data_IF_067415738135
#
_entry.id   IF_067415738135
#
_cell.length_a   1.000
_cell.length_b   1.000
_cell.length_c   1.000
_cell.angle_alpha   90.00
_cell.angle_beta   90.00
_cell.angle_gamma   90.00
#
_symmetry.space_group_name_H-M   'P 1'
#
loop_
_entity.id
_entity.type
_entity.pdbx_description
1 polymer ?
#
# COMPACT_ATOMS: atom_id res chain seq x y z
N UNK A 1 -14.99 -72.14 -29.84
CA UNK A 1 -15.40 -71.04 -30.52
C UNK A 1 -16.30 -70.13 -29.68
N UNK A 2 -15.72 -69.12 -29.32
CA UNK A 2 -16.29 -68.62 -28.43
C UNK A 2 -16.21 -66.95 -28.68
N UNK A 3 -16.56 -65.86 -28.99
CA UNK A 3 -16.44 -64.65 -29.64
C UNK A 3 -16.58 -63.89 -28.07
N UNK A 4 -15.35 -63.18 -27.65
CA UNK A 4 -15.48 -62.36 -26.10
C UNK A 4 -15.96 -61.45 -27.39
N UNK A 5 -16.89 -60.59 -26.29
CA UNK A 5 -17.96 -59.34 -26.63
C UNK A 5 -16.44 -57.94 -26.29
N UNK A 6 -16.63 -57.33 -27.62
CA UNK A 6 -15.36 -56.64 -28.07
C UNK A 6 -16.29 -55.54 -26.88
N UNK A 7 -15.82 -54.89 -25.96
CA UNK A 7 -15.76 -53.49 -24.65
C UNK A 7 -15.98 -52.29 -25.59
N UNK A 8 -16.72 -51.56 -25.24
CA UNK A 8 -16.94 -50.25 -26.10
C UNK A 8 -15.49 -49.61 -26.15
N UNK A 9 -14.58 -49.46 -25.22
CA UNK A 9 -13.13 -49.26 -24.58
C UNK A 9 -12.46 -49.99 -25.92
N UNK A 10 -12.32 -51.12 -26.62
CA UNK A 10 -11.35 -51.47 -27.12
C UNK A 10 -12.06 -51.32 -28.74
N UNK A 11 -13.64 -51.05 -29.28
CA UNK A 11 -13.29 -50.61 -29.91
C UNK A 11 -13.20 -48.77 -30.49
N UNK A 12 -13.20 -47.85 -29.72
CA UNK A 12 -12.11 -46.82 -29.65
C UNK A 12 -10.91 -46.36 -29.40
N UNK A 13 -10.20 -48.10 -28.95
CA UNK A 13 -8.73 -48.14 -29.12
C UNK A 13 -8.63 -48.06 -30.33
N UNK A 14 -9.14 -49.29 -30.74
CA UNK A 14 -8.85 -49.65 -32.60
C UNK A 14 -9.41 -48.60 -33.43
N UNK A 15 -10.29 -48.11 -33.06
CA UNK A 15 -10.46 -46.72 -34.36
C UNK A 15 -10.12 -45.78 -33.97
N UNK A 16 -9.10 -45.30 -33.15
CA UNK A 16 -7.76 -44.40 -32.53
C UNK A 16 -6.61 -44.74 -33.48
N UNK A 17 -6.36 -46.38 -33.32
CA UNK A 17 -4.98 -46.98 -33.77
C UNK A 17 -5.20 -46.61 -35.33
N UNK A 18 -6.42 -47.16 -35.84
CA UNK A 18 -6.44 -47.12 -37.50
C UNK A 18 -6.73 -45.62 -38.05
N UNK A 19 -6.89 -44.86 -37.16
CA UNK A 19 -7.52 -43.04 -37.32
C UNK A 19 -6.18 -42.77 -37.45
N UNK A 20 -5.12 -43.11 -36.23
CA UNK A 20 -3.55 -42.87 -36.23
C UNK A 20 -2.59 -42.82 -37.55
N UNK A 21 -2.88 -44.10 -37.82
CA UNK A 21 -1.81 -44.94 -39.17
C UNK A 21 -2.16 -44.16 -40.45
N UNK A 22 -3.45 -43.88 -40.65
CA UNK A 22 -4.24 -43.51 -41.57
C UNK A 22 -3.93 -41.89 -41.92
N UNK A 23 -3.68 -40.78 -41.14
CA UNK A 23 -3.75 -39.69 -41.21
C UNK A 23 -2.79 -38.60 -40.27
N UNK A 24 -1.49 -39.58 -40.21
CA UNK A 24 -0.34 -38.80 -39.29
C UNK A 24 -0.24 -37.36 -39.21
N UNK A 25 -0.71 -36.89 -40.67
CA UNK A 25 -0.50 -34.93 -40.97
C UNK A 25 -1.36 -34.65 -40.19
N UNK A 26 -2.61 -35.22 -40.57
CA UNK A 26 -3.62 -34.64 -40.08
C UNK A 26 -3.85 -34.57 -38.19
N UNK A 27 -3.36 -35.07 -37.82
CA UNK A 27 -3.11 -35.31 -36.53
C UNK A 27 -1.81 -34.50 -35.61
N UNK A 28 -1.01 -34.33 -36.46
CA UNK A 28 -0.15 -33.35 -36.25
C UNK A 28 -0.56 -31.79 -36.27
N UNK A 29 -1.30 -31.77 -37.27
CA UNK A 29 -1.66 -30.50 -37.71
C UNK A 29 -2.74 -29.65 -36.60
N UNK A 30 -3.44 -30.71 -36.03
CA UNK A 30 -4.58 -30.48 -34.85
C UNK A 30 -4.07 -30.23 -33.86
N UNK A 31 -3.04 -31.35 -33.17
CA UNK A 31 -2.19 -31.22 -32.42
C UNK A 31 -1.79 -30.04 -31.69
N UNK A 32 -1.05 -29.46 -33.42
CA UNK A 32 -0.37 -28.12 -33.21
C UNK A 32 -1.51 -27.01 -33.20
N UNK A 33 -2.19 -26.86 -33.82
CA UNK A 33 -3.25 -26.28 -33.88
C UNK A 33 -4.10 -26.20 -32.09
N UNK A 34 -4.12 -27.08 -31.45
CA UNK A 34 -4.93 -27.15 -29.88
C UNK A 34 -3.12 -26.86 -29.27
N UNK A 35 -2.33 -27.16 -29.79
CA UNK A 35 -1.10 -26.07 -28.44
C UNK A 35 -1.23 -25.22 -28.33
N UNK A 36 -0.99 -24.41 -30.05
CA UNK A 36 -1.37 -23.20 -30.09
C UNK A 36 -2.37 -22.53 -29.23
N UNK A 37 -3.38 -23.07 -29.76
CA UNK A 37 -4.62 -22.35 -28.59
C UNK A 37 -4.96 -22.27 -27.76
N UNK A 38 -4.17 -23.45 -27.05
CA UNK A 38 -3.92 -23.41 -25.54
C UNK A 38 -2.95 -22.56 -25.13
N UNK A 39 -1.80 -22.31 -25.98
CA UNK A 39 -0.80 -21.52 -25.61
C UNK A 39 -1.24 -19.73 -25.53
N UNK A 40 -1.86 -19.79 -26.34
CA UNK A 40 -2.39 -18.34 -26.84
C UNK A 40 -3.44 -18.28 -25.66
N UNK A 41 -3.89 -19.20 -25.27
CA UNK A 41 -5.16 -19.13 -24.05
C UNK A 41 -4.48 -18.92 -22.78
N UNK A 42 -3.01 -19.01 -22.64
CA UNK A 42 -2.87 -18.92 -21.40
C UNK A 42 -2.09 -17.69 -21.56
N UNK A 43 -1.37 -17.46 -22.79
CA UNK A 43 -0.61 -15.82 -22.62
C UNK A 43 -1.84 -14.97 -22.30
N UNK A 44 -2.92 -15.18 -22.65
CA UNK A 44 -3.99 -13.90 -22.51
C UNK A 44 -4.41 -14.17 -21.37
N UNK A 45 -4.57 -15.39 -20.47
CA UNK A 45 -5.67 -15.29 -19.10
C UNK A 45 -4.46 -15.48 -17.82
N UNK A 46 -3.35 -15.87 -18.13
CA UNK A 46 -2.11 -16.19 -17.18
C UNK A 46 -1.94 -14.77 -16.69
N UNK A 47 -2.64 -14.78 -15.30
CA UNK A 47 -2.34 -13.63 -14.29
C UNK A 47 -1.81 -14.57 -12.99
N UNK A 48 -0.87 -13.42 -12.62
CA UNK A 48 -0.23 -13.82 -10.72
C UNK A 48 -1.12 -13.23 -9.73
N UNK A 49 -1.62 -13.98 -8.73
CA UNK A 49 -2.30 -13.67 -7.73
C UNK A 49 -0.99 -13.24 -6.88
N UNK A 50 -1.17 -12.00 -6.38
CA UNK A 50 -0.33 -11.70 -5.02
C UNK A 50 -0.68 -11.47 -3.50
N UNK A 51 -2.27 -11.61 -4.03
CA UNK A 51 -3.32 -11.32 -2.61
C UNK A 51 -3.67 -12.69 -1.75
N UNK A 52 -2.58 -12.91 -0.75
CA UNK A 52 -2.60 -13.94 -0.20
C UNK A 52 -4.08 -14.19 0.62
N UNK A 53 -4.68 -13.33 0.91
CA UNK A 53 -5.87 -13.52 1.53
C UNK A 53 -6.65 -14.35 0.98
N UNK A 54 -7.14 -14.38 -0.39
CA UNK A 54 -7.61 -15.05 -2.07
C UNK A 54 -6.96 -16.50 -1.79
N UNK A 55 -6.08 -16.66 -0.93
CA UNK A 55 -5.69 -18.16 -0.66
C UNK A 55 -6.83 -19.19 -0.21
N UNK A 56 -7.18 -18.46 1.02
CA UNK A 56 -7.63 -18.89 1.88
C UNK A 56 -9.68 -18.59 1.42
N UNK A 57 -10.38 -20.01 2.20
CA UNK A 57 -11.93 -19.82 1.58
C UNK A 57 -12.56 -18.37 1.90
N UNK A 58 -13.69 -18.24 0.75
CA UNK A 58 -13.99 -16.78 1.04
C UNK A 58 -14.90 -16.09 1.97
N UNK A 59 -15.57 -17.46 2.39
CA UNK A 59 -16.48 -17.72 3.52
C UNK A 59 -16.05 -17.32 4.98
N UNK A 60 -14.60 -17.21 5.63
CA UNK A 60 -14.38 -17.16 6.46
C UNK A 60 -14.78 -16.15 7.26
N UNK A 61 -15.64 -15.79 8.49
CA UNK A 61 -15.71 -14.88 9.78
C UNK A 61 -14.72 -13.76 9.35
N UNK A 62 -13.58 -14.07 8.85
CA UNK A 62 -12.79 -12.36 8.54
C UNK A 62 -12.81 -12.15 7.78
N UNK A 63 -12.81 -13.02 6.80
CA UNK A 63 -12.85 -12.16 5.06
C UNK A 63 -14.29 -11.21 5.23
N UNK A 64 -15.40 -12.29 6.00
CA UNK A 64 -16.46 -11.02 5.78
C UNK A 64 -16.48 -10.11 6.12
N UNK A 65 -15.91 -9.99 7.08
CA UNK A 65 -15.40 -8.62 8.30
C UNK A 65 -14.77 -7.90 7.32
N UNK A 66 -13.51 -8.60 6.82
CA UNK A 66 -12.72 -7.18 5.72
C UNK A 66 -13.69 -6.86 4.69
N UNK A 67 -13.95 -7.62 3.83
CA UNK A 67 -14.86 -7.12 2.77
C UNK A 67 -16.28 -5.84 2.94
N UNK A 68 -16.61 -6.45 4.42
CA UNK A 68 -17.67 -5.20 4.89
C UNK A 68 -16.78 -3.86 4.97
N UNK A 69 -15.79 -4.02 6.04
CA UNK A 69 -14.95 -2.60 6.31
C UNK A 69 -14.80 -2.00 4.80
N UNK A 70 -14.05 -2.48 3.74
CA UNK A 70 -13.51 -2.37 2.74
C UNK A 70 -14.73 -1.71 1.87
N UNK A 71 -15.79 -2.22 2.09
CA UNK A 71 -17.48 -1.67 1.38
C UNK A 71 -17.66 -0.33 2.13
N UNK A 72 -17.34 -0.22 3.12
CA UNK A 72 -17.92 0.89 3.95
C UNK A 72 -16.58 2.27 3.76
N UNK A 73 -15.23 1.78 3.66
CA UNK A 73 -14.31 2.37 3.53
C UNK A 73 -13.34 2.05 2.61
N UNK A 74 -14.10 2.60 1.62
CA UNK A 74 -12.73 1.91 0.01
C UNK A 74 -11.66 2.97 -0.06
N UNK A 75 -11.53 4.26 0.53
CA UNK A 75 -10.72 5.27 0.38
C UNK A 75 -9.18 4.74 0.90
N UNK A 76 -9.64 3.54 2.27
CA UNK A 76 -8.82 3.14 3.38
C UNK A 76 -8.14 1.97 2.83
N UNK A 77 -8.59 1.52 2.24
CA UNK A 77 -8.18 -0.48 1.20
C UNK A 77 -7.57 0.29 0.80
N UNK A 78 -7.10 1.26 -0.42
CA UNK A 78 -6.20 1.56 -1.29
C UNK A 78 -5.10 2.55 -0.75
N UNK A 79 -5.32 2.89 0.37
CA UNK A 79 -4.33 4.06 0.77
C UNK A 79 -2.94 3.66 1.16
N UNK A 80 -1.78 4.20 0.65
CA UNK A 80 -0.56 4.06 0.74
C UNK A 80 0.46 4.98 2.07
N UNK A 81 0.91 4.05 3.17
CA UNK A 81 1.42 4.85 4.09
C UNK A 81 2.66 4.88 3.35
N UNK A 82 3.28 6.23 3.35
CA UNK A 82 4.86 6.68 3.27
C UNK A 82 5.46 7.18 4.64
N UNK A 83 6.69 6.35 4.66
CA UNK A 83 7.36 6.71 6.18
C UNK A 83 8.37 7.77 6.02
N UNK A 84 8.41 9.03 6.36
CA UNK A 84 9.75 9.76 6.30
C UNK A 84 10.50 9.82 7.97
N UNK A 85 11.78 9.56 7.26
CA UNK A 85 12.67 9.50 8.60
C UNK A 85 13.91 11.03 8.11
N UNK A 86 14.24 11.02 8.95
CA UNK A 86 15.23 12.23 8.94
C UNK A 86 16.25 12.27 10.81
N UNK A 87 17.13 12.45 10.62
CA UNK A 87 18.45 13.09 11.99
C UNK A 87 17.35 13.74 13.03
N UNK A 88 16.50 15.02 12.40
CA UNK A 88 15.73 15.45 13.52
C UNK A 88 13.95 15.60 13.58
N UNK A 89 13.00 15.84 14.70
CA UNK A 89 11.92 15.93 14.24
C UNK A 89 11.56 17.39 13.22
N UNK A 90 12.14 18.04 13.36
CA UNK A 90 12.15 19.16 12.45
C UNK A 90 12.42 18.82 11.08
N UNK A 91 13.59 18.33 10.80
CA UNK A 91 13.77 18.10 9.34
C UNK A 91 12.90 17.04 8.88
N UNK A 92 12.41 16.17 9.50
CA UNK A 92 11.52 15.11 9.28
C UNK A 92 10.33 15.84 8.87
N UNK A 93 10.06 16.46 9.63
CA UNK A 93 8.45 17.13 9.34
C UNK A 93 8.78 18.33 7.36
N UNK A 94 10.22 18.76 8.01
CA UNK A 94 10.27 19.54 6.20
C UNK A 94 10.31 18.61 5.30
N UNK A 95 10.74 17.14 5.47
CA UNK A 95 11.12 16.44 4.56
C UNK A 95 9.42 16.10 4.10
N UNK A 96 8.89 15.64 4.96
CA UNK A 96 7.52 15.25 4.97
C UNK A 96 6.49 16.00 4.28
N UNK A 97 6.32 17.48 4.47
CA UNK A 97 5.78 18.70 4.25
C UNK A 97 6.29 18.83 2.78
N UNK A 98 7.63 18.66 2.11
CA UNK A 98 7.95 18.78 0.79
C UNK A 98 7.68 17.80 0.09
N UNK A 99 7.67 16.59 0.45
CA UNK A 99 6.95 15.08 -0.04
C UNK A 99 5.49 15.48 0.02
N UNK A 100 4.99 15.76 0.63
CA UNK A 100 3.64 15.92 0.49
C UNK A 100 3.06 16.95 -0.68
N UNK A 101 3.89 17.94 -0.80
CA UNK A 101 3.34 19.24 -1.76
C UNK A 101 4.12 18.67 -3.18
N UNK A 102 4.73 18.28 -3.44
CA UNK A 102 4.80 17.37 -4.47
C UNK A 102 4.22 15.96 -5.29
N UNK A 103 3.65 15.47 -4.07
CA UNK A 103 2.69 14.34 -4.26
C UNK A 103 1.26 15.23 -4.78
N UNK A 104 0.83 16.40 -3.73
CA UNK A 104 -0.11 16.93 -4.49
C UNK A 104 -0.59 17.18 -5.69
N UNK A 105 0.40 17.91 -6.25
CA UNK A 105 0.43 18.31 -7.63
C UNK A 105 -0.17 16.87 -8.56
N UNK A 106 -0.16 16.11 -8.60
CA UNK A 106 0.08 14.51 -9.22
C UNK A 106 -1.31 14.52 -8.78
N UNK A 107 -2.13 14.55 -9.91
CA UNK A 107 -4.37 14.85 -9.65
C UNK A 107 -4.09 13.59 -10.50
N UNK A 108 -3.50 13.76 -11.24
CA UNK A 108 -3.54 12.30 -12.37
C UNK A 108 -3.16 10.87 -11.77
N UNK A 109 -2.43 10.82 -10.92
CA UNK A 109 -1.92 9.63 -10.45
C UNK A 109 -2.89 9.78 -8.54
N UNK A 110 -2.72 10.65 -7.80
CA UNK A 110 -3.51 10.67 -6.64
C UNK A 110 -4.77 11.12 -6.29
N UNK A 111 -5.62 10.68 -5.43
CA UNK A 111 -7.08 11.68 -5.31
C UNK A 111 -6.87 12.14 -3.97
N UNK A 112 -5.91 12.13 -3.25
CA UNK A 112 -6.04 12.73 -1.89
C UNK A 112 -4.36 12.57 -1.44
N UNK A 113 -3.84 13.49 -0.76
CA UNK A 113 -2.44 13.03 -0.01
C UNK A 113 -2.46 14.16 1.06
N UNK A 114 -2.31 13.38 1.83
CA UNK A 114 -1.99 14.42 3.52
C UNK A 114 -1.35 13.74 4.95
N UNK A 115 -0.76 14.52 5.36
CA UNK A 115 -0.12 13.99 6.98
C UNK A 115 -0.99 13.54 7.71
N UNK A 116 -1.50 12.34 8.15
CA UNK A 116 -2.40 12.12 9.25
C UNK A 116 -2.24 13.21 10.72
N UNK A 117 -1.04 13.37 10.71
CA UNK A 117 -0.35 14.06 11.96
C UNK A 117 0.16 15.45 11.85
N UNK A 118 0.01 15.84 10.85
CA UNK A 118 0.35 17.44 10.50
C UNK A 118 -0.82 18.13 9.93
N UNK A 119 -2.05 18.43 10.29
CA UNK A 119 -2.87 19.25 9.67
C UNK A 119 -3.16 20.49 10.20
N UNK A 120 -3.91 21.51 9.71
CA UNK A 120 -4.15 23.25 10.11
C UNK A 120 -5.03 22.51 11.42
N UNK A 121 -6.16 21.75 11.90
CA UNK A 121 -6.67 21.23 13.27
C UNK A 121 -5.67 21.14 14.56
N UNK A 122 -4.87 19.95 14.34
CA UNK A 122 -3.85 19.46 14.67
C UNK A 122 -2.98 20.87 15.06
N UNK A 123 -2.37 21.37 14.48
CA UNK A 123 -1.40 23.15 14.76
C UNK A 123 -1.97 23.91 15.53
N UNK A 124 -3.33 23.85 15.50
CA UNK A 124 -4.02 25.04 16.06
C UNK A 124 -3.99 24.57 17.75
N UNK A 125 -5.00 22.91 17.54
CA UNK A 125 -5.41 22.52 19.01
C UNK A 125 -4.44 21.56 19.27
N UNK A 126 -3.39 21.35 19.05
CA UNK A 126 -2.25 20.25 19.72
C UNK A 126 -2.46 20.22 21.13
N UNK A 127 -2.36 21.81 22.08
CA UNK A 127 -1.90 21.53 23.02
C UNK A 127 -3.31 21.15 23.82
N UNK A 128 -4.56 20.68 23.30
CA UNK A 128 -5.47 20.35 23.92
C UNK A 128 -5.95 19.27 24.14
N UNK A 129 -4.52 18.56 23.52
CA UNK A 129 -4.72 16.93 23.68
C UNK A 129 -3.70 16.61 24.94
N UNK A 130 -3.13 17.67 25.41
CA UNK A 130 -2.25 17.14 26.62
C UNK A 130 -3.02 17.18 28.18
N UNK A 131 -3.06 16.37 29.28
CA UNK A 131 -3.28 16.49 30.48
C UNK A 131 -3.64 17.91 31.01
N UNK A 132 -4.36 18.07 31.77
CA UNK A 132 -3.92 19.39 32.61
C UNK A 132 -2.97 19.79 32.76
N UNK A 133 -2.16 18.63 34.36
CA UNK A 133 -1.14 18.98 34.75
C UNK A 133 -0.12 19.03 33.67
N UNK A 134 -0.08 18.49 32.62
CA UNK A 134 1.21 18.80 32.06
C UNK A 134 1.10 20.31 31.22
N UNK A 135 -0.18 20.41 30.45
CA UNK A 135 -0.51 21.80 29.87
C UNK A 135 -0.54 23.10 30.97
N UNK A 136 -0.82 23.32 32.43
CA UNK A 136 -0.76 23.92 33.28
C UNK A 136 1.50 23.91 33.39
N UNK A 137 1.68 23.20 33.66
CA UNK A 137 3.31 22.86 33.28
C UNK A 137 4.00 23.27 32.07
N UNK A 138 3.52 23.39 31.22
CA UNK A 138 4.32 23.66 30.10
C UNK A 138 4.03 25.22 29.78
N UNK A 139 2.40 25.60 30.56
CA UNK A 139 2.11 27.05 30.34
C UNK A 139 3.16 27.70 30.85
N UNK A 140 3.69 27.12 32.12
CA UNK A 140 4.54 27.54 33.53
C UNK A 140 5.89 27.97 32.71
N UNK A 141 6.34 27.20 31.84
CA UNK A 141 7.60 26.42 31.30
C UNK A 141 7.61 27.66 30.55
N UNK A 142 6.66 28.57 29.56
CA UNK A 142 6.71 29.08 28.28
C UNK A 142 6.70 30.79 29.07
N UNK A 143 6.08 30.57 29.80
CA UNK A 143 6.08 31.90 30.12
C UNK A 143 7.50 32.57 31.08
N UNK A 144 7.78 31.53 32.08
CA UNK A 144 9.36 31.51 32.62
C UNK A 144 10.38 31.78 31.37
N UNK A 145 9.94 31.46 30.44
CA UNK A 145 11.01 31.59 29.26
C UNK A 145 10.70 32.49 28.39
N UNK A 146 9.44 33.36 28.88
CA UNK A 146 9.48 34.58 27.68
C UNK A 146 10.35 35.76 27.73
N UNK A 147 11.06 35.94 28.34
CA UNK A 147 12.19 36.56 27.89
C UNK A 147 12.82 36.31 27.10
N UNK A 148 13.48 34.93 26.92
CA UNK A 148 14.45 34.52 26.29
C UNK A 148 14.00 34.09 24.88
N UNK A 149 12.32 33.58 24.79
CA UNK A 149 12.02 33.33 23.84
C UNK A 149 11.70 34.64 23.31
N UNK A 150 11.24 35.99 23.51
CA UNK A 150 10.90 37.28 22.69
C UNK A 150 11.99 37.85 22.50
N UNK A 151 13.74 37.38 23.08
CA UNK A 151 14.95 37.99 22.56
C UNK A 151 15.12 37.05 21.23
N UNK A 152 15.18 36.27 21.25
CA UNK A 152 15.17 35.24 19.91
C UNK A 152 14.32 35.30 19.14
N UNK A 153 13.62 35.62 19.64
CA UNK A 153 12.08 35.73 17.90
C UNK A 153 12.58 37.39 17.54
N UNK A 154 13.03 38.38 18.24
CA UNK A 154 13.73 39.54 17.66
C UNK A 154 15.54 39.15 16.68
N UNK A 155 16.14 38.05 17.64
CA UNK A 155 17.14 38.38 17.10
C UNK A 155 17.45 36.55 16.41
N UNK A 156 16.49 36.33 15.22
CA UNK A 156 16.84 34.82 15.07
C UNK A 156 17.62 34.33 14.38
N UNK A 157 19.45 34.36 15.20
CA UNK A 157 20.57 34.32 14.24
C UNK A 157 21.47 33.76 15.55
N UNK A 158 22.36 33.24 14.82
CA UNK A 158 23.70 32.96 15.68
C UNK A 158 23.91 33.42 16.57
N UNK A 159 24.70 34.42 16.21
CA UNK A 159 25.34 35.54 17.35
C UNK A 159 24.00 36.02 18.29
N UNK A 160 22.46 36.55 18.19
CA UNK A 160 21.76 36.82 19.21
C UNK A 160 21.58 35.33 19.84
N UNK A 161 21.54 34.06 19.61
CA UNK A 161 21.39 32.79 20.31
C UNK A 161 22.57 32.91 21.29
N UNK A 162 23.64 33.26 20.70
CA UNK A 162 25.16 33.39 22.03
C UNK A 162 24.75 34.23 22.82
N UNK A 163 24.41 35.74 22.58
CA UNK A 163 24.13 36.64 23.47
C UNK A 163 23.52 36.79 24.40
N UNK A 164 22.20 35.87 24.48
CA UNK A 164 21.27 35.29 25.34
C UNK A 164 21.60 34.29 26.11
N UNK A 165 22.53 33.28 25.28
CA UNK A 165 23.37 32.31 26.52
C UNK A 165 24.61 33.05 27.56
N UNK A 166 25.06 33.74 26.60
CA UNK A 166 25.91 34.36 27.90
C UNK A 166 25.67 35.52 28.89
N UNK A 167 24.68 35.93 28.34
CA UNK A 167 23.48 36.58 29.31
C UNK A 167 23.01 36.10 30.72
N UNK A 168 22.49 34.68 30.49
CA UNK A 168 22.11 33.48 31.17
C UNK A 168 23.05 32.98 32.00
N UNK A 169 24.48 33.18 31.64
CA UNK A 169 25.81 32.02 32.37
C UNK A 169 26.35 32.94 33.45
N UNK A 170 26.02 34.26 33.04
CA UNK A 170 26.53 35.30 34.35
C UNK A 170 25.43 36.05 35.24
#
# INVERSE_FOLDING_TARGET
MTKQPTTFTDTILHWCEQQIIRFPWTLLVVSFLLCGGVSYHVYKHLGINTNTAEMLDPNLPFQQNQRRIDKAFPQDAATLILIVEAGTPEETTLAANKLQDKLSVQTDRFDSVYIPTDNAFFRQQALLYLEQTDLDALAKKLTDAQPFIGHLAQNYHLDGLFEIISLALN
#
